data_IF_712045442477
#
_entry.id   IF_712045442477
#
_cell.length_a   1.000
_cell.length_b   1.000
_cell.length_c   1.000
_cell.angle_alpha   90.00
_cell.angle_beta   90.00
_cell.angle_gamma   90.00
#
_symmetry.space_group_name_H-M   'P 1'
#
loop_
_entity.id
_entity.type
_entity.pdbx_description
1 polymer ?
#
# COMPACT_ATOMS: atom_id res chain seq x y z
N UNK A 1 -17.06 -48.58 -8.17
CA UNK A 1 -16.52 -47.91 -7.32
C UNK A 1 -15.82 -46.52 -7.77
N UNK A 2 -16.54 -45.27 -7.31
CA UNK A 2 -16.42 -43.95 -7.58
C UNK A 2 -14.93 -43.49 -7.21
N UNK A 3 -14.07 -43.20 -8.40
CA UNK A 3 -12.79 -42.43 -7.49
C UNK A 3 -13.21 -41.20 -6.71
N UNK A 4 -12.47 -41.21 -5.93
CA UNK A 4 -12.75 -39.67 -4.75
C UNK A 4 -11.32 -39.00 -6.26
N UNK A 5 -11.83 -37.65 -5.84
CA UNK A 5 -10.88 -36.74 -7.10
C UNK A 5 -9.90 -36.35 -5.96
N UNK A 6 -8.24 -36.38 -6.66
CA UNK A 6 -7.54 -35.73 -5.67
C UNK A 6 -7.73 -34.10 -4.84
N UNK A 7 -7.04 -34.22 -4.05
CA UNK A 7 -7.61 -33.18 -3.21
C UNK A 7 -6.40 -31.84 -3.66
N UNK A 8 -6.72 -30.88 -3.66
CA UNK A 8 -6.37 -29.55 -4.68
C UNK A 8 -6.37 -28.72 -3.84
N UNK A 9 -5.40 -27.87 -3.13
CA UNK A 9 -5.41 -26.69 -2.13
C UNK A 9 -5.70 -25.43 -2.93
N UNK A 10 -6.87 -24.74 -2.63
CA UNK A 10 -6.88 -23.41 -2.88
C UNK A 10 -6.54 -22.56 -1.61
N UNK A 11 -6.05 -21.54 -1.70
CA UNK A 11 -6.06 -20.39 -0.68
C UNK A 11 -7.24 -19.43 -0.41
N UNK A 12 -7.86 -19.12 0.80
CA UNK A 12 -9.29 -18.53 1.05
C UNK A 12 -8.98 -17.03 0.30
N UNK A 13 -7.66 -16.69 -0.19
CA UNK A 13 -7.48 -15.30 -0.82
C UNK A 13 -6.89 -15.50 -2.21
N UNK A 14 -6.98 -15.23 -2.97
CA UNK A 14 -6.12 -14.89 -4.05
C UNK A 14 -5.89 -14.19 -4.44
N UNK A 15 -4.34 -13.79 -4.46
CA UNK A 15 -3.48 -11.96 -4.32
C UNK A 15 -3.60 -11.77 -5.71
N UNK A 16 -3.72 -10.66 -6.04
CA UNK A 16 -3.81 -10.12 -7.11
C UNK A 16 -2.31 -9.26 -7.48
N UNK A 17 -2.06 -8.63 -8.52
CA UNK A 17 -0.71 -8.00 -8.64
C UNK A 17 -0.69 -6.51 -7.90
N UNK A 18 0.70 -6.30 -7.45
CA UNK A 18 1.20 -5.24 -6.53
C UNK A 18 1.66 -4.52 -7.43
N UNK A 19 0.98 -3.38 -7.58
CA UNK A 19 0.95 -1.99 -8.70
C UNK A 19 0.98 -0.76 -7.72
N UNK A 20 1.57 -1.52 -6.40
CA UNK A 20 2.05 0.19 -5.76
C UNK A 20 3.70 0.49 -5.71
N UNK A 21 3.85 1.84 -5.91
CA UNK A 21 5.11 2.40 -6.05
C UNK A 21 5.43 2.78 -4.35
N UNK A 22 6.73 1.82 -3.90
CA UNK A 22 7.66 1.79 -3.27
C UNK A 22 8.86 2.80 -3.35
N UNK A 23 8.98 3.37 -2.39
CA UNK A 23 10.49 4.05 -1.93
C UNK A 23 10.95 3.79 -1.03
N UNK A 24 12.39 3.39 -0.78
CA UNK A 24 13.29 3.18 0.37
C UNK A 24 13.89 4.23 0.91
N UNK A 25 13.28 3.96 1.92
CA UNK A 25 13.51 4.65 3.38
C UNK A 25 14.74 4.10 4.24
N UNK A 26 15.31 3.32 4.56
CA UNK A 26 16.45 3.12 4.66
C UNK A 26 17.15 1.35 4.42
N UNK A 27 18.32 1.28 4.74
CA UNK A 27 18.80 0.21 4.73
C UNK A 27 19.23 -0.48 5.78
N UNK A 28 19.34 0.58 7.06
CA UNK A 28 19.35 0.24 8.73
C UNK A 28 18.47 -0.84 9.02
N UNK A 29 19.09 -1.69 10.26
CA UNK A 29 18.34 -2.22 10.65
C UNK A 29 18.16 -3.34 10.07
N UNK A 30 18.52 -4.03 8.97
CA UNK A 30 18.32 -5.15 8.02
C UNK A 30 19.46 -5.72 7.56
N UNK A 31 19.73 -7.37 7.68
CA UNK A 31 20.70 -7.97 7.83
C UNK A 31 19.87 -9.56 7.26
N UNK A 32 21.10 -10.39 6.57
CA UNK A 32 20.84 -11.77 6.11
C UNK A 32 21.65 -12.56 7.68
N UNK A 33 21.20 -14.04 7.66
CA UNK A 33 22.18 -14.63 8.88
C UNK A 33 21.78 -16.08 8.09
N UNK A 34 22.64 -17.32 8.47
CA UNK A 34 21.95 -18.00 8.25
C UNK A 34 21.57 -19.01 9.40
N UNK A 35 20.15 -20.12 9.28
CA UNK A 35 20.02 -20.92 10.41
C UNK A 35 19.80 -22.01 9.04
N UNK A 36 20.20 -23.53 9.56
CA UNK A 36 19.91 -24.83 9.06
C UNK A 36 20.17 -24.98 7.69
N UNK A 37 21.52 -24.11 7.16
CA UNK A 37 21.67 -23.48 5.83
C UNK A 37 20.21 -22.68 5.00
N UNK A 38 19.41 -22.64 5.69
CA UNK A 38 18.57 -21.58 4.84
C UNK A 38 18.95 -19.85 5.21
N UNK A 39 19.23 -19.14 4.15
CA UNK A 39 18.63 -17.74 4.67
C UNK A 39 18.05 -16.64 5.66
N UNK A 40 17.85 -16.13 6.55
CA UNK A 40 17.08 -15.63 7.14
C UNK A 40 17.11 -14.50 7.34
N UNK A 41 16.26 -13.03 7.11
CA UNK A 41 16.41 -11.78 7.23
C UNK A 41 15.96 -11.96 8.59
N UNK A 42 16.99 -10.73 9.50
CA UNK A 42 16.87 -10.53 10.24
C UNK A 42 16.42 -8.68 10.48
N UNK A 43 15.93 -8.43 11.14
CA UNK A 43 14.80 -7.21 11.11
C UNK A 43 15.16 -6.81 12.76
N UNK A 44 15.77 -5.21 12.89
CA UNK A 44 15.90 -4.78 14.49
C UNK A 44 14.85 -4.58 14.48
N UNK A 45 14.35 -4.49 16.18
CA UNK A 45 13.06 -3.55 16.42
C UNK A 45 12.86 -2.14 16.28
N UNK A 46 13.54 -1.48 15.99
CA UNK A 46 14.40 -0.40 15.59
C UNK A 46 13.89 0.30 14.19
N UNK A 47 14.12 -0.70 13.17
CA UNK A 47 13.88 -0.49 12.10
C UNK A 47 12.19 -0.40 11.55
N UNK A 48 11.73 -1.08 12.74
CA UNK A 48 9.65 -1.23 12.77
C UNK A 48 9.46 0.01 13.16
N UNK A 49 10.12 0.33 14.40
CA UNK A 49 9.76 1.74 15.08
C UNK A 49 10.08 3.05 13.97
N UNK A 50 11.12 3.52 13.41
CA UNK A 50 11.31 4.22 12.17
C UNK A 50 10.16 3.87 11.36
N UNK A 51 10.30 2.68 10.35
CA UNK A 51 9.05 2.37 9.53
C UNK A 51 7.39 2.83 9.56
N UNK A 52 7.03 2.50 11.01
CA UNK A 52 6.07 3.27 11.16
C UNK A 52 5.61 4.68 12.05
N UNK A 53 6.74 5.18 12.01
CA UNK A 53 7.09 6.58 12.46
C UNK A 53 6.72 7.43 11.02
N UNK A 54 7.88 6.99 10.05
CA UNK A 54 7.40 7.55 8.76
C UNK A 54 5.98 7.77 8.07
N UNK A 55 5.86 6.64 8.05
CA UNK A 55 4.32 5.84 7.61
C UNK A 55 3.16 6.72 8.48
N UNK A 56 3.25 6.80 9.72
CA UNK A 56 2.28 7.66 10.05
C UNK A 56 2.53 9.32 9.56
N UNK A 57 3.75 9.87 9.70
CA UNK A 57 4.11 11.09 9.27
C UNK A 57 3.49 11.46 7.94
N UNK A 58 3.85 10.40 6.75
CA UNK A 58 3.05 10.28 5.75
C UNK A 58 1.97 10.15 5.49
N UNK A 59 1.16 9.62 5.93
CA UNK A 59 -0.03 9.11 5.70
C UNK A 59 -1.19 11.05 6.20
N UNK A 60 -0.65 11.08 7.46
CA UNK A 60 -1.45 12.78 7.86
C UNK A 60 -0.97 13.67 7.13
N UNK A 61 0.01 13.60 6.21
CA UNK A 61 -0.07 14.82 5.47
C UNK A 61 0.23 14.30 3.80
N UNK A 62 0.17 13.36 3.45
CA UNK A 62 0.41 12.63 1.84
C UNK A 62 -1.03 11.77 1.41
N UNK A 63 -1.66 12.31 0.24
CA UNK A 63 -3.07 10.97 -0.23
C UNK A 63 -1.93 10.64 -1.33
N UNK A 64 -2.74 9.34 -1.66
CA UNK A 64 -1.98 8.53 -2.79
C UNK A 64 -2.29 9.48 -3.97
N UNK A 65 -1.77 9.42 -5.27
CA UNK A 65 -2.16 9.92 -6.39
C UNK A 65 -3.38 9.57 -7.15
N UNK A 66 -3.99 8.23 -7.12
CA UNK A 66 -5.26 7.92 -7.68
C UNK A 66 -6.16 8.66 -7.16
N UNK A 67 -6.22 8.84 -5.69
CA UNK A 67 -7.06 10.08 -4.73
C UNK A 67 -7.30 11.26 -5.39
N UNK A 68 -5.79 11.56 -5.38
CA UNK A 68 -5.74 13.02 -5.57
C UNK A 68 -6.33 13.21 -7.21
N UNK A 69 -6.07 12.26 -7.87
CA UNK A 69 -6.70 12.51 -9.49
C UNK A 69 -8.16 11.94 -9.64
N UNK A 70 -8.85 11.57 -8.58
CA UNK A 70 -10.26 11.28 -8.74
C UNK A 70 -11.17 12.75 -8.40
N UNK A 71 -9.83 13.01 -7.21
CA UNK A 71 -10.69 14.52 -6.90
C UNK A 71 -10.60 15.52 -8.09
N UNK A 72 -9.29 15.48 -8.20
CA UNK A 72 -9.12 16.35 -9.50
C UNK A 72 -9.84 16.56 -10.73
N UNK A 73 -10.71 14.97 -11.01
CA UNK A 73 -11.49 14.79 -12.05
C UNK A 73 -12.58 15.75 -11.93
N UNK A 74 -13.53 16.16 -10.67
CA UNK A 74 -14.41 16.41 -10.38
C UNK A 74 -14.46 18.14 -10.84
N UNK A 75 -13.10 18.63 -10.92
CA UNK A 75 -13.08 20.08 -11.35
C UNK A 75 -13.51 20.33 -12.81
N UNK A 76 -12.82 18.85 -13.48
CA UNK A 76 -13.65 19.15 -15.27
C UNK A 76 -14.88 18.24 -15.72
N UNK A 77 -15.36 18.16 -15.08
CA UNK A 77 -16.73 17.36 -15.13
C UNK A 77 -17.69 17.90 -15.34
N UNK A 78 -18.16 17.84 -16.49
CA UNK A 78 -19.43 18.42 -16.80
C UNK A 78 -20.66 18.07 -16.09
N UNK A 79 -20.94 16.82 -15.72
CA UNK A 79 -22.03 17.05 -14.58
C UNK A 79 -22.10 16.97 -13.13
N UNK A 80 -20.45 17.82 -12.55
CA UNK A 80 -20.40 18.22 -11.27
C UNK A 80 -20.92 19.56 -10.81
N UNK A 81 -21.78 19.53 -9.95
CA UNK A 81 -22.13 20.76 -9.67
C UNK A 81 -20.88 21.66 -9.14
N UNK A 82 -21.41 22.97 -8.71
CA UNK A 82 -20.52 24.18 -8.51
C UNK A 82 -20.36 23.80 -7.45
N UNK A 83 -21.18 23.27 -6.08
CA UNK A 83 -20.62 23.09 -5.10
C UNK A 83 -19.52 21.97 -4.75
N UNK A 84 -19.71 21.05 -5.73
CA UNK A 84 -18.59 19.94 -5.99
C UNK A 84 -17.40 20.49 -6.49
N UNK A 85 -17.43 20.96 -7.26
CA UNK A 85 -16.07 21.64 -8.05
C UNK A 85 -15.65 22.21 -6.39
N UNK A 86 -16.50 23.33 -5.42
CA UNK A 86 -15.98 24.09 -4.49
C UNK A 86 -15.59 23.40 -3.54
N UNK A 87 -16.09 22.43 -3.51
CA UNK A 87 -15.57 21.73 -2.29
C UNK A 87 -14.61 20.45 -2.87
N UNK A 88 -14.28 20.33 -3.81
CA UNK A 88 -12.90 19.35 -4.39
C UNK A 88 -11.64 20.41 -4.66
N UNK A 89 -12.11 21.64 -5.41
CA UNK A 89 -10.91 22.66 -5.18
C UNK A 89 -10.17 23.19 -3.27
N UNK A 90 -11.05 23.10 -2.67
CA UNK A 90 -11.07 23.24 -1.37
C UNK A 90 -10.26 21.83 -0.79
N UNK A 91 -10.42 20.90 -0.89
CA UNK A 91 -9.52 19.44 -0.83
C UNK A 91 -8.15 19.22 -1.26
N UNK A 92 -7.88 19.93 -2.82
CA UNK A 92 -6.48 19.37 -3.28
C UNK A 92 -5.62 20.76 -2.98
N UNK A 93 -6.09 21.78 -2.33
CA UNK A 93 -5.40 23.29 -1.72
C UNK A 93 -5.04 23.20 -0.35
N UNK A 94 -5.56 21.95 0.36
CA UNK A 94 -5.19 21.71 2.23
C UNK A 94 -4.10 21.06 2.13
#
# INVERSE_FOLDING_TARGET
MANTPDFKYAPMFQMGKDDTEYYLLTKEGVSVSEFEGKPILKVSPEALTRLANQAFRDVNFLLRRSHNEQVAKILSDPEASDNDKYVALTFLRN
#
